data_IF_009892130356
#
_entry.id   IF_009892130356
#
_cell.length_a   1.000
_cell.length_b   1.000
_cell.length_c   1.000
_cell.angle_alpha   90.00
_cell.angle_beta   90.00
_cell.angle_gamma   90.00
#
_symmetry.space_group_name_H-M   'P 1'
#
loop_
_entity.id
_entity.type
_entity.pdbx_description
1 polymer ?
#
# COMPACT_ATOMS: atom_id res chain seq x y z
N UNK A 1 5.40 1.07 16.23
CA UNK A 1 5.83 0.22 15.89
C UNK A 1 5.12 -0.91 14.63
N UNK A 2 4.86 -1.21 14.11
CA UNK A 2 3.93 -1.39 12.81
C UNK A 2 4.66 -3.47 12.74
N UNK A 3 3.71 -4.31 13.34
CA UNK A 3 3.97 -5.67 13.03
C UNK A 3 3.30 -5.93 11.70
N UNK A 4 3.88 -6.43 11.11
CA UNK A 4 3.42 -7.22 9.93
C UNK A 4 3.71 -8.83 9.92
N UNK A 5 2.65 -9.16 9.09
CA UNK A 5 2.79 -10.84 9.45
C UNK A 5 1.73 -11.60 8.14
N UNK A 6 2.01 -12.73 7.49
CA UNK A 6 1.69 -13.39 6.56
C UNK A 6 0.27 -14.16 6.93
N UNK A 7 -0.79 -14.32 6.45
CA UNK A 7 -1.64 -15.28 7.24
C UNK A 7 -2.74 -15.54 6.52
N UNK A 8 -2.47 -16.85 5.65
CA UNK A 8 -3.50 -17.20 4.86
C UNK A 8 -3.15 -16.74 3.49
N UNK A 9 -2.40 -16.18 2.90
CA UNK A 9 -1.74 -15.65 1.85
C UNK A 9 -2.71 -14.02 1.90
N UNK A 10 -2.92 -13.30 2.68
CA UNK A 10 -3.45 -12.24 3.33
C UNK A 10 -2.12 -11.28 4.17
N UNK A 11 -1.70 -10.66 3.85
CA UNK A 11 -0.69 -9.52 5.06
C UNK A 11 -1.23 -8.65 5.89
N UNK A 12 -1.43 -8.84 7.07
CA UNK A 12 -1.92 -8.36 8.07
C UNK A 12 -0.76 -7.21 8.99
N UNK A 13 -1.75 -5.87 9.36
CA UNK A 13 -0.90 -5.29 9.66
C UNK A 13 -1.19 -4.93 11.05
N UNK A 14 -0.63 -4.57 11.88
CA UNK A 14 -1.19 -4.75 13.26
C UNK A 14 -0.10 -3.37 13.87
N UNK A 15 -1.08 -2.40 14.90
CA UNK A 15 -0.48 -1.76 16.07
C UNK A 15 -0.67 -0.44 15.53
N UNK A 16 -0.48 0.62 15.88
CA UNK A 16 -1.13 2.05 16.54
C UNK A 16 -1.20 2.70 14.58
N UNK A 17 -0.01 2.49 14.16
CA UNK A 17 -0.45 3.35 12.03
C UNK A 17 -1.25 2.96 11.54
N UNK A 18 -2.21 1.32 11.93
CA UNK A 18 -2.32 0.94 10.72
C UNK A 18 -3.89 1.51 10.61
N UNK A 19 -4.55 2.12 11.13
CA UNK A 19 -5.76 3.39 11.13
C UNK A 19 -4.94 4.35 10.20
N UNK A 20 -3.88 4.71 10.08
CA UNK A 20 -3.29 5.87 9.54
C UNK A 20 -2.78 5.32 8.19
N UNK A 21 -2.54 4.20 7.97
CA UNK A 21 -2.26 3.97 6.78
C UNK A 21 -3.75 3.62 5.48
N UNK A 22 -4.88 3.04 6.72
CA UNK A 22 -5.71 3.11 6.30
C UNK A 22 -6.69 4.39 5.48
N UNK A 23 -6.38 5.24 6.37
CA UNK A 23 -6.93 6.67 6.25
C UNK A 23 -6.73 7.14 4.92
N UNK A 24 -4.93 6.93 4.80
CA UNK A 24 -4.32 7.67 3.62
C UNK A 24 -4.26 7.09 1.85
N UNK A 25 -4.47 5.47 2.42
CA UNK A 25 -4.74 4.58 1.24
C UNK A 25 -6.21 4.46 0.85
N UNK A 26 -6.61 4.45 1.72
CA UNK A 26 -8.77 3.09 1.79
C UNK A 26 -8.34 1.88 0.88
N UNK A 27 -6.95 1.04 1.26
CA UNK A 27 -6.84 -0.16 0.80
C UNK A 27 -6.79 -1.51 2.10
N UNK A 28 -7.26 -2.61 1.53
CA UNK A 28 -7.61 -3.51 2.49
C UNK A 28 -8.58 -3.18 3.17
N UNK A 29 -9.03 -3.87 4.55
CA UNK A 29 -10.30 -4.43 4.97
C UNK A 29 -9.32 -3.99 6.76
N UNK A 30 -10.31 -3.33 7.57
CA UNK A 30 -10.04 -3.39 8.80
C UNK A 30 -10.94 -4.63 9.41
N UNK A 31 -10.64 -5.67 10.10
CA UNK A 31 -10.99 -7.15 10.53
C UNK A 31 -10.09 -6.45 11.85
N UNK A 32 -10.62 -7.15 13.41
CA UNK A 32 -10.51 -7.51 14.44
C UNK A 32 -9.45 -6.20 15.06
N UNK A 33 -10.00 -5.33 15.14
CA UNK A 33 -8.37 -3.94 15.17
C UNK A 33 -7.05 -4.20 14.40
N UNK A 34 -7.16 -4.72 12.99
CA UNK A 34 -5.89 -5.15 12.64
C UNK A 34 -6.24 -4.85 10.69
N UNK A 35 -5.45 -4.32 10.29
CA UNK A 35 -5.04 -4.19 8.91
C UNK A 35 -5.06 -5.37 7.80
N UNK A 36 -5.98 -5.25 7.08
CA UNK A 36 -5.57 -6.76 6.13
C UNK A 36 -5.68 -6.45 4.88
N UNK A 37 -4.84 -6.65 4.24
CA UNK A 37 -4.49 -6.44 2.29
C UNK A 37 -4.32 -7.52 1.72
N UNK A 38 -4.13 -7.63 0.41
CA UNK A 38 -4.06 -8.69 -0.28
C UNK A 38 -2.66 -8.17 -0.37
N UNK A 39 -1.82 -9.44 -1.06
CA UNK A 39 -0.74 -9.48 -1.40
C UNK A 39 -0.21 -8.00 -2.48
N UNK A 40 -0.71 -7.98 -3.38
CA UNK A 40 -0.72 -6.94 -4.18
C UNK A 40 -0.37 -5.86 -3.36
N UNK A 41 -1.31 -5.32 -3.34
CA UNK A 41 -2.11 -4.20 -2.06
C UNK A 41 -0.41 -3.80 -1.04
N UNK A 42 0.06 -5.30 -0.30
CA UNK A 42 0.73 -4.86 0.46
C UNK A 42 2.54 -4.50 -0.31
N UNK A 43 2.82 -5.13 -1.32
CA UNK A 43 3.69 -5.07 -2.35
C UNK A 43 3.37 -3.66 -2.85
N UNK A 44 2.18 -2.46 -3.42
CA UNK A 44 2.44 -1.65 -3.66
C UNK A 44 2.66 -0.29 -2.39
N UNK A 45 1.97 -0.99 -1.28
CA UNK A 45 2.03 -0.14 0.31
C UNK A 45 3.65 0.21 0.40
N UNK A 46 4.52 -0.96 0.07
CA UNK A 46 5.71 -1.43 0.31
C UNK A 46 7.00 -0.51 -0.57
N UNK A 47 6.38 -0.70 -1.73
CA UNK A 47 6.97 0.58 -2.42
C UNK A 47 6.87 1.53 -2.54
N UNK A 48 5.52 1.92 -2.15
CA UNK A 48 5.37 3.52 -1.62
C UNK A 48 6.15 4.04 -0.53
N UNK A 49 7.05 3.02 0.20
CA UNK A 49 7.12 3.68 1.83
C UNK A 49 6.23 3.55 2.37
N UNK A 50 5.02 3.36 2.15
CA UNK A 50 4.18 3.28 3.69
C UNK A 50 4.43 2.26 4.53
N UNK A 51 4.49 1.11 4.36
CA UNK A 51 5.28 -0.03 5.32
C UNK A 51 6.51 -0.59 4.59
N UNK A 52 6.97 -1.15 6.09
CA UNK A 52 7.93 -2.04 5.52
C UNK A 52 7.68 -3.28 5.70
N UNK A 53 7.91 -4.06 5.12
CA UNK A 53 8.00 -5.63 5.22
C UNK A 53 9.60 -6.51 5.00
N UNK A 54 9.71 -7.08 5.85
CA UNK A 54 10.61 -8.00 5.85
C UNK A 54 11.14 -8.85 4.24
N UNK A 55 12.41 -8.81 4.12
CA UNK A 55 13.04 -9.30 2.82
C UNK A 55 12.32 -10.98 2.82
N UNK A 56 12.22 -11.26 3.92
CA UNK A 56 11.33 -12.90 3.68
C UNK A 56 9.92 -13.11 3.52
N UNK A 57 8.98 -11.61 3.92
CA UNK A 57 7.92 -12.01 3.83
C UNK A 57 7.24 -11.36 2.58
N UNK A 58 8.52 -10.04 1.70
CA UNK A 58 8.53 -9.82 0.16
C UNK A 58 8.43 -10.81 -0.75
N UNK A 59 9.44 -12.12 -0.48
CA UNK A 59 10.24 -12.33 -1.13
C UNK A 59 9.07 -13.61 -1.46
N UNK A 60 8.29 -14.12 -0.19
CA UNK A 60 6.99 -14.95 -0.27
C UNK A 60 5.79 -14.31 -1.18
N UNK A 61 5.47 -12.91 -1.20
CA UNK A 61 4.22 -12.52 -1.47
C UNK A 61 4.70 -12.39 -2.99
N UNK A 62 5.77 -12.31 -3.20
CA UNK A 62 6.44 -11.83 -5.02
C UNK A 62 6.43 -13.37 -5.39
N UNK A 63 6.88 -14.23 -4.91
CA UNK A 63 6.52 -15.71 -5.67
C UNK A 63 5.33 -16.15 -5.71
N UNK A 64 4.64 -16.19 -4.85
CA UNK A 64 2.88 -16.29 -5.07
C UNK A 64 2.15 -15.32 -5.94
N UNK A 65 2.65 -14.06 -5.87
CA UNK A 65 2.09 -13.73 -7.54
C UNK A 65 2.58 -13.00 -8.32
N UNK A 66 3.63 -13.64 -8.35
CA UNK A 66 4.55 -13.64 -9.95
C UNK A 66 3.86 -14.81 -10.59
N UNK A 67 3.47 -16.02 -9.95
CA UNK A 67 2.15 -16.61 -10.84
C UNK A 67 1.36 -16.58 -11.95
N UNK A 68 0.84 -15.26 -11.54
CA UNK A 68 0.00 -14.54 -11.94
C UNK A 68 0.92 -13.35 -13.34
N UNK A 69 0.16 -13.37 -14.60
CA UNK A 69 1.29 -12.46 -15.32
C UNK A 69 0.43 -10.96 -15.07
N UNK A 70 -0.67 -10.90 -14.97
CA UNK A 70 -1.24 -9.39 -14.42
C UNK A 70 -0.94 -8.71 -13.40
N UNK A 71 0.02 -9.34 -12.19
CA UNK A 71 0.35 -8.47 -11.07
C UNK A 71 1.16 -7.53 -11.06
N UNK A 72 1.72 -7.64 -11.95
CA UNK A 72 3.21 -6.67 -11.93
C UNK A 72 1.98 -4.93 -12.60
N UNK A 73 1.20 -5.71 -13.56
CA UNK A 73 0.43 -3.95 -13.87
C UNK A 73 -0.95 -3.77 -12.65
N UNK A 74 -1.21 -4.74 -11.89
CA UNK A 74 -2.03 -4.44 -10.92
C UNK A 74 -1.55 -3.71 -9.77
N UNK A 75 -0.03 -4.09 -9.39
CA UNK A 75 0.61 -3.22 -8.76
C UNK A 75 0.85 -1.91 -9.10
N UNK A 76 1.40 -1.66 -10.04
CA UNK A 76 1.39 -0.23 -11.06
C UNK A 76 -0.03 0.61 -10.77
N UNK A 77 -1.10 -0.02 -10.90
CA UNK A 77 -2.43 0.43 -10.91
C UNK A 77 -2.86 1.31 -9.65
N UNK A 78 -2.36 0.06 -8.51
CA UNK A 78 -2.76 0.26 -7.26
C UNK A 78 -1.97 1.28 -6.54
N UNK A 79 -0.79 1.80 -7.00
CA UNK A 79 0.54 2.55 -6.48
C UNK A 79 -0.27 4.06 -7.37
N UNK A 80 -0.27 3.67 -8.42
CA UNK A 80 -0.92 5.14 -9.16
C UNK A 80 -2.61 5.96 -8.47
N UNK A 81 -3.34 4.89 -8.49
CA UNK A 81 -4.49 4.78 -7.26
C UNK A 81 -4.07 5.84 -5.61
N UNK A 82 -3.15 5.15 -4.80
CA UNK A 82 -2.91 5.31 -3.61
C UNK A 82 -1.89 6.76 -3.79
N UNK A 83 -1.66 7.00 -4.84
CA UNK A 83 -0.67 8.26 -5.39
C UNK A 83 -1.63 9.54 -5.63
N UNK A 84 -2.78 9.26 -6.94
CA UNK A 84 -4.03 10.49 -6.57
C UNK A 84 -4.87 10.85 -5.39
N UNK A 85 -5.30 9.20 -4.92
CA UNK A 85 -5.74 9.88 -3.72
C UNK A 85 -4.62 10.20 -2.22
N UNK A 86 -3.53 10.15 -2.56
CA UNK A 86 -2.41 11.23 -1.89
C UNK A 86 -2.16 12.48 -2.14
N UNK A 87 -3.14 13.09 -3.29
CA UNK A 87 -2.78 14.35 -4.12
C UNK A 87 -4.02 15.09 -3.31
N UNK A 88 -2.94 15.71 -2.02
CA UNK A 88 -3.58 16.84 -1.78
C UNK A 88 -3.11 18.11 -2.36
N UNK A 89 -3.73 18.55 -3.43
CA UNK A 89 -4.10 19.47 -4.69
C UNK A 89 -3.13 20.64 -4.63
N UNK A 90 -1.66 20.26 -5.04
CA UNK A 90 -0.68 21.23 -5.00
C UNK A 90 -1.32 22.38 -6.41
N UNK A 91 -2.31 23.12 -6.01
CA UNK A 91 -2.94 24.57 -6.90
C UNK A 91 -0.95 24.51 -7.27
N UNK A 92 -1.40 24.18 -8.59
CA UNK A 92 0.54 25.25 -9.11
C UNK A 92 0.17 26.61 -8.92
N UNK A 93 1.75 27.07 -8.55
CA UNK A 93 1.87 28.50 -8.46
C UNK A 93 0.44 29.03 -9.35
N UNK A 94 -0.04 29.98 -8.84
CA UNK A 94 -1.20 30.85 -9.25
C UNK A 94 -0.79 31.29 -11.31
N UNK A 95 -1.78 30.52 -12.03
CA UNK A 95 -0.99 31.39 -13.37
C UNK A 95 -0.37 32.51 -14.07
N UNK A 96 -0.78 33.41 -13.27
CA UNK A 96 -1.02 34.85 -13.21
C UNK A 96 0.33 35.70 -12.23
N UNK A 97 0.78 35.08 -11.51
CA UNK A 97 2.20 35.58 -10.67
C UNK A 97 3.23 35.75 -11.36
N UNK A 98 3.09 36.71 -12.53
CA UNK A 98 4.18 37.43 -13.21
C UNK A 98 4.11 39.16 -12.99
N UNK A 99 4.41 39.53 -11.52
CA UNK A 99 4.76 40.49 -11.05
C UNK A 99 6.06 41.24 -11.71
#
# INVERSE_FOLDING_TARGET
MVQISLVNSKVVISGKRYKKIWSTTGLGRIENDKLVVSPEEAIALHLMGRIKLSDHVLDSIWEQTSRNPGTFKRVLALMDLIGRRSYKGHIGPDPYDIS
#
